data_IF_256839396172
#
_entry.id   IF_256839396172
#
_cell.length_a   1.000
_cell.length_b   1.000
_cell.length_c   1.000
_cell.angle_alpha   90.00
_cell.angle_beta   90.00
_cell.angle_gamma   90.00
#
_symmetry.space_group_name_H-M   'P 1'
#
loop_
_entity.id
_entity.type
_entity.pdbx_description
1 polymer ?
#
# COMPACT_ATOMS: atom_id res chain seq x y z
N UNK A 1 -22.11 -38.81 5.16
CA UNK A 1 -20.86 -38.95 4.45
C UNK A 1 -20.48 -38.25 3.40
N UNK A 2 -21.42 -37.99 2.38
CA UNK A 2 -21.00 -36.20 1.33
C UNK A 2 -20.49 -35.14 2.16
N UNK A 3 -21.30 -34.61 3.01
CA UNK A 3 -21.06 -33.64 3.69
C UNK A 3 -20.19 -33.15 4.20
N UNK A 4 -19.25 -33.93 5.03
CA UNK A 4 -17.92 -34.30 5.44
C UNK A 4 -17.32 -34.32 4.77
N UNK A 5 -17.32 -34.76 3.29
CA UNK A 5 -15.96 -34.56 2.17
C UNK A 5 -16.16 -33.43 1.71
N UNK A 6 -17.86 -32.86 1.95
CA UNK A 6 -17.75 -31.57 1.31
C UNK A 6 -17.10 -30.23 2.39
N UNK A 7 -17.15 -30.39 3.67
CA UNK A 7 -16.94 -29.40 4.48
C UNK A 7 -15.27 -29.60 5.02
N UNK A 8 -14.47 -30.73 4.44
CA UNK A 8 -13.18 -30.82 4.50
C UNK A 8 -12.12 -29.94 3.08
N UNK A 9 -12.88 -30.24 1.70
CA UNK A 9 -12.94 -29.36 0.76
C UNK A 9 -12.92 -27.76 0.51
N UNK A 10 -13.86 -27.67 1.64
CA UNK A 10 -14.36 -25.93 1.54
C UNK A 10 -12.77 -25.58 2.30
N UNK A 11 -12.77 -26.58 3.55
CA UNK A 11 -12.07 -26.37 4.76
C UNK A 11 -10.72 -25.84 4.19
N UNK A 12 -10.35 -26.55 3.15
CA UNK A 12 -8.67 -26.77 2.09
C UNK A 12 -8.79 -25.47 1.24
N UNK A 13 -9.77 -25.10 0.74
CA UNK A 13 -9.92 -23.92 0.33
C UNK A 13 -9.77 -22.51 0.39
N UNK A 14 -10.47 -22.54 1.58
CA UNK A 14 -9.84 -21.51 2.62
C UNK A 14 -8.84 -20.97 2.97
N UNK A 15 -8.03 -22.38 3.69
CA UNK A 15 -6.72 -22.45 3.74
C UNK A 15 -5.77 -22.02 2.63
N UNK A 16 -6.21 -22.23 1.49
CA UNK A 16 -5.46 -22.10 0.41
C UNK A 16 -5.33 -20.56 0.16
N UNK A 17 -6.74 -20.18 0.48
CA UNK A 17 -6.71 -18.37 -0.13
C UNK A 17 -6.61 -17.66 0.80
N UNK A 18 -6.27 -18.45 2.15
CA UNK A 18 -5.69 -17.28 2.99
C UNK A 18 -6.89 -16.53 4.38
N UNK A 19 -8.10 -17.11 3.55
CA UNK A 19 -9.26 -16.72 4.75
C UNK A 19 -9.39 -17.35 5.81
N UNK A 20 -8.86 -16.29 6.71
CA UNK A 20 -8.77 -16.42 8.26
C UNK A 20 -10.39 -17.27 8.84
N UNK A 21 -10.30 -18.95 9.03
CA UNK A 21 -11.05 -19.42 9.45
C UNK A 21 -11.81 -18.95 10.86
N UNK A 22 -12.82 -18.45 10.79
CA UNK A 22 -13.20 -17.81 11.92
C UNK A 22 -13.17 -18.34 13.33
N UNK A 23 -11.81 -17.76 14.42
CA UNK A 23 -11.51 -18.64 15.20
C UNK A 23 -13.00 -18.29 16.10
N UNK A 24 -13.44 -19.42 16.88
CA UNK A 24 -14.33 -19.18 17.73
C UNK A 24 -13.99 -18.70 18.91
N UNK A 25 -14.33 -17.65 19.02
CA UNK A 25 -14.24 -16.35 20.51
C UNK A 25 -14.85 -16.84 21.42
N UNK A 26 -13.76 -17.98 22.34
CA UNK A 26 -13.81 -17.94 23.67
C UNK A 26 -14.06 -17.00 24.50
N UNK A 27 -13.30 -15.74 24.56
CA UNK A 27 -13.53 -14.35 25.34
C UNK A 27 -13.77 -13.16 24.64
N UNK A 28 -14.91 -12.76 24.31
CA UNK A 28 -15.09 -11.49 23.67
C UNK A 28 -14.45 -10.08 24.20
N UNK A 29 -13.97 -10.34 25.49
CA UNK A 29 -13.57 -9.24 26.32
C UNK A 29 -11.89 -8.71 25.76
N UNK A 30 -11.06 -10.26 26.02
CA UNK A 30 -9.81 -10.51 25.53
C UNK A 30 -9.71 -10.02 24.17
N UNK A 31 -10.61 -10.76 23.15
CA UNK A 31 -10.60 -10.24 21.52
C UNK A 31 -10.60 -8.39 21.65
N UNK A 32 -12.20 -8.25 21.78
CA UNK A 32 -12.10 -6.54 22.06
C UNK A 32 -10.59 -5.69 22.88
N UNK A 33 -9.93 -6.07 23.81
CA UNK A 33 -8.57 -5.43 23.95
C UNK A 33 -7.60 -5.69 23.11
N UNK A 34 -7.56 -6.81 22.54
CA UNK A 34 -6.23 -7.19 21.67
C UNK A 34 -6.86 -6.37 20.08
N UNK A 35 -8.11 -6.45 19.88
CA UNK A 35 -8.63 -5.57 19.02
C UNK A 35 -8.31 -3.69 18.86
N UNK A 36 -8.53 -3.71 20.07
CA UNK A 36 -8.25 -2.16 20.60
C UNK A 36 -6.80 -1.54 20.45
N UNK A 37 -5.97 -2.75 21.25
CA UNK A 37 -4.34 -2.54 20.91
C UNK A 37 -3.88 -1.93 19.41
N UNK A 38 -4.53 -3.13 18.57
CA UNK A 38 -3.68 -3.19 17.27
C UNK A 38 -4.35 -1.94 16.60
N UNK A 39 -5.81 -1.68 16.76
CA UNK A 39 -6.00 -0.22 15.64
C UNK A 39 -5.14 0.89 16.43
N UNK A 40 -5.22 0.85 17.74
CA UNK A 40 -4.24 2.29 18.21
C UNK A 40 -2.75 1.86 17.80
N UNK A 41 -2.21 0.52 17.62
CA UNK A 41 -0.78 0.83 17.32
C UNK A 41 -0.95 0.84 15.90
N UNK A 42 -1.71 0.36 14.76
CA UNK A 42 -1.47 1.12 13.48
C UNK A 42 -2.18 2.52 13.24
N UNK A 43 -2.30 3.49 14.18
CA UNK A 43 -2.42 5.02 14.36
C UNK A 43 -4.33 5.07 13.37
N UNK A 44 -5.05 3.75 14.16
CA UNK A 44 -6.13 3.55 13.65
C UNK A 44 -7.60 4.40 14.86
N UNK A 45 -6.68 4.37 15.98
CA UNK A 45 -7.37 4.87 17.22
C UNK A 45 -8.83 5.42 17.01
N UNK A 46 -8.52 6.48 15.92
CA UNK A 46 -9.79 7.40 15.63
C UNK A 46 -11.17 6.58 15.42
N UNK A 47 -11.11 5.26 14.86
CA UNK A 47 -12.37 4.37 14.31
C UNK A 47 -12.92 3.87 15.81
N UNK A 48 -12.25 3.58 16.94
CA UNK A 48 -12.90 3.29 17.77
C UNK A 48 -13.98 4.89 18.82
N UNK A 49 -13.36 6.32 18.18
CA UNK A 49 -14.25 7.15 18.35
C UNK A 49 -15.59 7.30 17.33
N UNK A 50 -16.16 6.48 16.00
CA UNK A 50 -17.05 6.49 15.33
C UNK A 50 -18.05 6.41 16.40
N UNK A 51 -19.01 6.81 16.48
CA UNK A 51 -20.33 7.01 16.52
C UNK A 51 -21.01 5.23 16.32
N UNK A 52 -21.96 4.77 16.88
CA UNK A 52 -21.94 2.63 16.73
C UNK A 52 -22.95 3.10 15.41
N UNK A 53 -24.21 4.42 15.64
CA UNK A 53 -24.77 4.44 14.74
C UNK A 53 -24.12 4.69 13.31
N UNK A 54 -23.61 5.56 13.36
CA UNK A 54 -22.62 5.65 11.65
C UNK A 54 -21.95 4.07 11.49
N UNK A 55 -21.54 3.17 12.31
CA UNK A 55 -20.93 1.84 12.20
C UNK A 55 -21.78 1.07 11.40
N UNK A 56 -23.07 0.87 12.00
CA UNK A 56 -24.32 0.15 11.73
C UNK A 56 -24.78 0.98 10.39
N UNK A 57 -25.04 2.12 9.75
CA UNK A 57 -25.31 2.54 8.74
C UNK A 57 -24.03 2.07 7.31
N UNK A 58 -23.12 2.20 8.03
CA UNK A 58 -21.99 1.45 6.88
C UNK A 58 -21.78 0.28 6.31
N UNK A 59 -22.31 -0.54 7.64
CA UNK A 59 -22.44 -2.25 7.31
C UNK A 59 -23.50 -2.40 6.64
N UNK A 60 -24.95 -1.29 6.73
CA UNK A 60 -25.90 -1.61 6.49
C UNK A 60 -25.57 -1.05 4.45
N UNK A 61 -25.02 -0.11 4.35
CA UNK A 61 -24.54 0.32 3.26
C UNK A 61 -23.38 -0.72 2.07
N UNK A 62 -22.58 -1.10 3.11
CA UNK A 62 -21.80 -2.28 2.87
C UNK A 62 -22.11 -3.57 2.16
N UNK A 63 -23.58 -4.02 2.87
CA UNK A 63 -23.72 -5.46 2.69
C UNK A 63 -25.13 -5.28 1.66
N UNK A 64 -25.73 -3.52 1.10
CA UNK A 64 -26.46 -3.80 0.19
C UNK A 64 -25.32 -4.16 -1.29
N UNK A 65 -25.34 -5.22 -2.13
CA UNK A 65 -24.69 -5.38 -3.46
C UNK A 65 -25.16 -4.67 -4.19
N UNK A 66 -26.68 -4.40 -3.69
CA UNK A 66 -27.48 -4.30 -5.51
C UNK A 66 -28.09 -3.05 -5.67
N UNK A 67 -27.94 -2.02 -4.55
CA UNK A 67 -29.54 -0.72 -5.44
C UNK A 67 -28.68 0.48 -3.94
N UNK A 68 -27.72 1.05 -4.27
CA UNK A 68 -27.77 2.66 -4.18
C UNK A 68 -28.30 3.61 -5.14
N UNK A 69 -29.81 3.52 -4.47
CA UNK A 69 -30.48 4.72 -5.50
C UNK A 69 -29.94 5.97 -5.64
N UNK A 70 -30.56 6.73 -7.12
CA UNK A 70 -29.66 7.67 -7.50
C UNK A 70 -29.11 8.98 -6.73
N UNK A 71 -30.12 9.11 -5.40
CA UNK A 71 -29.41 10.19 -4.84
C UNK A 71 -28.22 9.78 -4.03
N UNK A 72 -28.30 8.23 -3.51
CA UNK A 72 -27.48 7.97 -2.91
C UNK A 72 -25.95 7.77 -3.38
N UNK A 73 -25.94 7.64 -4.69
CA UNK A 73 -25.16 7.09 -5.79
C UNK A 73 -24.31 9.14 -5.74
N UNK A 74 -25.22 10.10 -6.02
CA UNK A 74 -24.78 11.48 -6.52
C UNK A 74 -24.21 11.83 -4.97
N UNK A 75 -25.00 11.43 -3.85
CA UNK A 75 -24.37 12.09 -2.14
C UNK A 75 -22.92 11.47 -1.97
N UNK A 76 -22.67 9.94 -2.50
CA UNK A 76 -21.12 9.44 -2.57
C UNK A 76 -20.20 10.30 -3.78
N UNK A 77 -20.86 10.99 -4.46
CA UNK A 77 -19.72 11.36 -5.70
C UNK A 77 -19.09 12.39 -5.04
N UNK A 78 -20.30 13.20 -4.02
CA UNK A 78 -20.51 14.47 -3.76
C UNK A 78 -19.42 14.30 -2.65
N UNK A 79 -19.28 13.56 -1.37
CA UNK A 79 -18.73 13.02 -0.17
C UNK A 79 -17.39 12.85 -0.67
N UNK A 80 -17.24 11.94 -1.78
CA UNK A 80 -15.75 11.98 -2.48
C UNK A 80 -15.00 12.87 -3.39
N UNK A 81 -16.17 14.17 -3.56
CA UNK A 81 -15.75 14.95 -4.67
C UNK A 81 -13.73 15.85 -4.45
N UNK A 82 -13.97 16.13 -3.42
CA UNK A 82 -12.47 17.12 -3.02
C UNK A 82 -11.53 15.81 -3.61
N UNK A 83 -11.66 14.41 -2.78
CA UNK A 83 -10.56 13.55 -2.92
C UNK A 83 -10.22 12.90 -4.93
N UNK A 84 -11.40 13.44 -5.42
CA UNK A 84 -11.31 12.94 -6.57
C UNK A 84 -10.41 13.84 -7.72
N UNK A 85 -10.95 15.03 -6.72
CA UNK A 85 -10.22 16.04 -7.90
C UNK A 85 -8.97 16.34 -7.25
N UNK A 86 -8.77 15.99 -5.95
CA UNK A 86 -7.22 15.89 -5.49
C UNK A 86 -6.35 14.56 -5.84
N UNK A 87 -6.95 13.67 -6.70
CA UNK A 87 -6.52 12.35 -7.44
C UNK A 87 -5.99 13.59 -8.41
N UNK A 88 -7.25 13.65 -9.31
CA UNK A 88 -7.36 14.18 -10.72
C UNK A 88 -6.26 15.32 -11.33
N UNK A 89 -5.90 15.99 -10.04
CA UNK A 89 -4.45 17.16 -10.13
C UNK A 89 -3.17 16.75 -10.14
N UNK A 90 -2.92 14.96 -8.99
CA UNK A 90 -1.59 14.54 -9.19
C UNK A 90 -1.34 13.65 -10.30
N UNK A 91 -2.70 13.17 -10.96
CA UNK A 91 -2.38 12.58 -12.19
C UNK A 91 -2.03 13.39 -13.50
N UNK A 92 -2.60 14.69 -13.21
CA UNK A 92 -2.47 16.00 -14.35
C UNK A 92 -0.74 16.17 -14.27
N UNK A 93 -0.24 16.27 -12.99
CA UNK A 93 1.04 16.61 -12.57
C UNK A 93 1.63 15.73 -12.75
N UNK A 94 1.34 14.15 -12.71
CA UNK A 94 2.29 13.18 -12.92
C UNK A 94 2.87 12.72 -14.60
N UNK A 95 2.04 13.04 -15.51
CA UNK A 95 1.42 13.29 -17.00
C UNK A 95 2.83 14.28 -17.08
N UNK A 96 2.54 15.70 -16.66
CA UNK A 96 3.69 16.96 -17.77
C UNK A 96 4.88 16.46 -16.65
N UNK A 97 5.24 15.67 -15.42
CA UNK A 97 6.42 15.78 -14.98
C UNK A 97 7.41 14.43 -16.07
N UNK A 98 5.91 13.27 -16.28
CA UNK A 98 6.57 12.02 -16.50
C UNK A 98 7.27 12.84 -18.39
N UNK A 99 6.49 13.36 -19.10
CA UNK A 99 7.12 14.12 -20.66
C UNK A 99 8.47 14.24 -20.36
N UNK A 100 8.75 15.32 -18.88
CA UNK A 100 10.25 16.01 -19.12
C UNK A 100 11.41 15.23 -18.51
N UNK A 101 10.74 14.35 -17.53
CA UNK A 101 11.57 13.26 -16.98
C UNK A 101 12.22 11.85 -18.01
N UNK A 102 11.75 11.54 -18.75
CA UNK A 102 11.91 10.67 -19.89
C UNK A 102 12.05 10.89 -21.31
N UNK A 103 12.05 12.20 -21.61
CA UNK A 103 12.71 13.31 -22.85
C UNK A 103 13.87 13.68 -22.10
N UNK A 104 14.24 13.74 -20.93
CA UNK A 104 16.06 14.40 -20.20
C UNK A 104 16.93 13.45 -21.13
N UNK A 105 17.58 14.61 -21.50
CA UNK A 105 19.00 14.31 -22.58
C UNK A 105 20.11 13.75 -21.50
N UNK A 106 19.93 14.26 -20.43
CA UNK A 106 20.94 14.23 -19.32
C UNK A 106 20.65 12.41 -19.02
N UNK A 107 19.31 12.01 -19.10
CA UNK A 107 19.22 10.52 -19.08
C UNK A 107 19.52 9.67 -20.21
N UNK A 108 19.25 10.33 -21.29
CA UNK A 108 19.35 9.77 -22.65
C UNK A 108 20.83 9.17 -22.85
N UNK A 109 22.19 10.66 -22.22
CA UNK A 109 22.72 10.71 -22.55
C UNK A 109 23.97 9.83 -21.76
N UNK A 110 23.46 9.23 -20.07
CA UNK A 110 24.48 8.91 -19.45
C UNK A 110 25.19 8.20 -19.63
N UNK A 111 25.30 7.11 -21.04
CA UNK A 111 26.22 6.16 -21.65
C UNK A 111 27.43 6.79 -22.24
N UNK A 112 27.10 8.03 -22.78
CA UNK A 112 27.92 8.82 -23.09
C UNK A 112 29.24 9.52 -22.00
N UNK A 113 28.50 9.37 -20.75
CA UNK A 113 29.87 9.86 -19.52
C UNK A 113 30.23 8.74 -18.95
N UNK A 114 29.83 7.35 -19.18
CA UNK A 114 30.14 5.86 -18.86
C UNK A 114 31.80 6.10 -18.81
N UNK A 115 32.67 6.15 -19.77
CA UNK A 115 33.84 5.78 -19.98
C UNK A 115 34.49 6.82 -18.95
N UNK A 116 34.20 8.37 -19.59
CA UNK A 116 35.05 9.10 -18.20
C UNK A 116 34.79 9.02 -16.70
N UNK A 117 33.86 8.36 -16.31
CA UNK A 117 33.48 7.72 -15.38
C UNK A 117 34.43 6.83 -14.53
N UNK A 118 34.78 5.62 -15.53
CA UNK A 118 35.51 4.46 -15.39
C UNK A 118 36.90 4.86 -15.53
N UNK A 119 37.18 6.10 -16.41
CA UNK A 119 38.60 6.14 -16.38
C UNK A 119 38.95 6.96 -15.07
N UNK A 120 38.32 8.04 -14.52
CA UNK A 120 38.03 8.40 -13.26
C UNK A 120 38.40 7.79 -11.82
N UNK A 121 37.71 6.79 -12.52
CA UNK A 121 37.83 5.53 -10.96
C UNK A 121 38.68 4.94 -10.95
N UNK A 122 39.60 4.54 -12.08
CA UNK A 122 40.75 3.97 -12.37
C UNK A 122 41.79 5.28 -11.86
N UNK A 123 41.84 6.28 -12.27
CA UNK A 123 42.63 6.68 -11.38
C UNK A 123 42.64 7.13 -10.00
N UNK A 124 41.63 7.40 -9.74
CA UNK A 124 41.52 7.49 -8.15
C UNK A 124 42.07 6.20 -7.33
N UNK A 125 41.63 4.83 -8.06
CA UNK A 125 41.94 3.53 -7.34
C UNK A 125 43.42 2.78 -7.55
N UNK A 126 44.09 3.96 -8.72
CA UNK A 126 45.65 3.61 -9.20
C UNK A 126 46.20 4.54 -7.70
N UNK A 127 45.81 6.18 -7.90
CA UNK A 127 46.70 7.10 -6.78
C UNK A 127 46.31 6.45 -4.88
N UNK A 128 45.46 5.79 -5.13
CA UNK A 128 44.67 5.27 -3.65
C UNK A 128 46.15 3.87 -3.47
N UNK A 129 46.14 3.28 -4.72
CA UNK A 129 47.04 2.25 -4.44
C UNK A 129 48.75 2.37 -3.81
N UNK A 130 48.70 3.88 -5.06
CA UNK A 130 50.29 4.12 -4.66
C UNK A 130 50.33 4.90 -2.86
N UNK A 131 49.24 4.96 -2.49
CA UNK A 131 49.39 5.84 -1.12
C UNK A 131 49.69 4.64 -0.16
N UNK A 132 49.34 3.68 -0.39
CA UNK A 132 49.36 2.49 0.26
C UNK A 132 50.57 1.72 0.40
N UNK A 133 51.47 2.34 -0.99
CA UNK A 133 52.96 1.79 -0.78
C UNK A 133 53.76 2.48 0.01
N UNK A 134 53.68 3.08 0.18
CA UNK A 134 54.52 4.30 1.19
C UNK A 134 54.12 3.69 2.33
N UNK A 135 54.86 2.93 3.35
CA UNK A 135 54.55 2.64 4.93
C UNK A 135 55.26 3.86 5.33
N UNK A 136 55.07 4.31 6.08
CA UNK A 136 55.05 5.71 6.66
C UNK A 136 56.46 4.72 7.55
N UNK A 137 57.86 4.96 7.49
CA UNK A 137 58.75 4.69 7.86
C UNK A 137 59.51 5.85 9.34
#
# INVERSE_FOLDING_TARGET
>A
MMENALKERVLELEKRLGIAQAKEIKNVNEELIAVRRKLTQAGAGFLLKIPIDILRKLNDLALRDDYLTQAEKRNCIEFNYALMMKRAELLEQFEKDKEIVFKSESIANFGEHLPALDAAEREINETASDVRIFPLT
#
